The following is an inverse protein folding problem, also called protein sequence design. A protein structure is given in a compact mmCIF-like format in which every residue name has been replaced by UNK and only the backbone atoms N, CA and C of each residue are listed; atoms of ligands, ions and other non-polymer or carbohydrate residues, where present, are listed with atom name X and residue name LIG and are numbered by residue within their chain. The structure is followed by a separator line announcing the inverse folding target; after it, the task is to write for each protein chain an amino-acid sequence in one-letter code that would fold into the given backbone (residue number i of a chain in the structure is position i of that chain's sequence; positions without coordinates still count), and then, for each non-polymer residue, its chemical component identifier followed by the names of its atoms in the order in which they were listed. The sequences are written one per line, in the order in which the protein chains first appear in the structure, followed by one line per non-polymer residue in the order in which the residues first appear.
data_IF_784704181648
#
_entry.id   IF_784704181648
#
_cell.length_a   1.000
_cell.length_b   1.000
_cell.length_c   1.000
_cell.angle_alpha   90.00
_cell.angle_beta   90.00
_cell.angle_gamma   90.00
#
_symmetry.space_group_name_H-M   'P 1'
#
loop_
_entity.id
_entity.type
_entity.pdbx_description
1 polymer ?
#
# COMPACT_ATOMS: atom_id res chain seq x y z
N UNK A 1 44.35 1.66 23.35
CA UNK A 1 43.53 0.75 22.60
C UNK A 1 43.87 -0.08 22.30
N UNK A 2 43.64 -1.64 22.67
CA UNK A 2 44.56 -2.94 22.26
C UNK A 2 43.91 -3.26 21.32
N UNK A 3 45.14 -3.20 20.04
CA UNK A 3 44.80 -3.51 18.33
C UNK A 3 43.64 -5.08 18.69
N UNK A 4 43.43 -5.99 19.13
CA UNK A 4 42.82 -7.19 19.57
C UNK A 4 41.26 -6.69 19.72
N UNK A 5 41.34 -5.86 20.95
CA UNK A 5 39.75 -5.45 21.35
C UNK A 5 39.30 -4.69 20.20
N UNK A 6 40.39 -3.31 19.57
CA UNK A 6 39.19 -3.39 18.53
C UNK A 6 39.02 -3.78 16.90
N UNK A 7 39.40 -5.30 16.86
CA UNK A 7 38.91 -6.11 15.81
C UNK A 7 37.56 -6.87 16.51
N UNK A 8 37.87 -6.93 17.88
CA UNK A 8 36.73 -7.91 18.36
C UNK A 8 35.64 -6.65 18.02
N UNK A 9 35.62 -5.90 18.59
CA UNK A 9 34.58 -4.90 18.28
C UNK A 9 33.95 -4.53 16.73
N UNK A 10 34.67 -4.18 15.98
CA UNK A 10 34.65 -4.52 14.46
C UNK A 10 33.58 -5.61 13.94
N UNK A 11 33.83 -7.13 14.35
CA UNK A 11 33.62 -8.08 14.01
C UNK A 11 32.17 -8.20 14.72
N UNK A 12 31.69 -7.54 16.11
CA UNK A 12 30.82 -8.08 16.50
C UNK A 12 29.49 -6.61 15.85
N UNK A 13 30.00 -5.80 15.30
CA UNK A 13 29.32 -4.65 14.57
C UNK A 13 28.86 -4.84 13.39
N UNK A 14 29.95 -5.73 12.53
CA UNK A 14 29.58 -6.47 11.52
C UNK A 14 28.18 -7.51 11.87
N UNK A 15 28.13 -8.30 12.40
CA UNK A 15 27.41 -9.56 12.51
C UNK A 15 26.27 -8.82 13.02
N UNK A 16 26.14 -7.73 13.42
CA UNK A 16 24.64 -6.94 13.78
C UNK A 16 23.98 -6.67 12.98
N UNK A 17 24.57 -6.59 11.52
CA UNK A 17 23.75 -5.45 10.40
C UNK A 17 23.36 -6.27 9.71
N UNK A 18 23.64 -8.19 9.93
CA UNK A 18 22.80 -9.29 9.13
C UNK A 18 21.56 -9.58 9.69
N UNK A 19 21.22 -8.96 10.92
CA UNK A 19 20.15 -9.64 11.25
C UNK A 19 18.46 -8.50 11.33
N UNK A 20 18.67 -7.66 10.11
CA UNK A 20 17.46 -7.04 10.44
C UNK A 20 16.10 -7.07 9.30
N UNK A 21 16.79 -7.48 8.35
CA UNK A 21 15.93 -8.15 7.17
C UNK A 21 15.09 -9.19 6.98
N UNK A 22 14.15 -8.92 8.16
CA UNK A 22 12.68 -9.92 8.35
C UNK A 22 12.58 -10.56 7.07
N UNK A 23 12.70 -11.11 6.06
CA UNK A 23 12.63 -11.51 4.76
C UNK A 23 10.93 -12.29 5.23
N UNK A 24 10.11 -12.26 4.78
CA UNK A 24 9.16 -12.54 4.55
C UNK A 24 8.78 -14.30 3.60
N UNK A 25 8.63 -15.30 4.78
CA UNK A 25 8.99 -16.31 4.41
C UNK A 25 7.87 -16.86 3.22
N UNK A 26 8.71 -17.10 2.24
CA UNK A 26 8.24 -17.85 0.56
C UNK A 26 6.93 -18.91 0.53
N UNK A 27 6.86 -18.57 2.01
CA UNK A 27 5.16 -19.41 2.41
C UNK A 27 4.00 -18.75 2.87
N UNK A 28 4.13 -17.52 2.86
CA UNK A 28 3.18 -16.39 3.12
C UNK A 28 2.43 -16.42 1.68
N UNK A 29 0.68 -16.79 1.81
CA UNK A 29 -0.13 -16.64 0.94
C UNK A 29 -0.29 -15.34 0.45
N UNK A 30 0.22 -14.24 1.08
CA UNK A 30 0.18 -12.90 0.22
C UNK A 30 1.69 -12.48 -0.43
N UNK A 31 2.39 -13.81 -0.44
CA UNK A 31 4.02 -13.37 -1.03
C UNK A 31 3.76 -13.63 -2.63
N UNK A 32 3.73 -12.64 -3.58
CA UNK A 32 3.03 -13.05 -4.70
C UNK A 32 4.72 -12.73 -5.78
N UNK A 33 5.68 -12.62 -5.28
CA UNK A 33 6.88 -12.78 -5.74
C UNK A 33 7.83 -11.88 -5.35
N UNK A 34 9.60 -11.49 -5.68
CA UNK A 34 10.11 -10.42 -4.69
C UNK A 34 10.44 -9.44 -6.02
N UNK A 35 9.51 -8.92 -6.10
CA UNK A 35 9.87 -7.64 -6.97
C UNK A 35 9.91 -6.34 -6.49
N UNK A 36 10.45 -5.30 -6.84
CA UNK A 36 10.30 -4.30 -5.82
C UNK A 36 8.53 -3.63 -6.58
N UNK A 37 8.27 -2.55 -5.38
CA UNK A 37 7.10 -1.83 -5.39
C UNK A 37 7.20 -1.32 -6.53
N UNK A 38 5.55 -1.22 -7.50
CA UNK A 38 5.20 -0.70 -8.40
C UNK A 38 4.17 0.61 -8.30
N UNK A 39 4.66 1.79 -8.64
CA UNK A 39 3.55 2.35 -9.03
C UNK A 39 2.50 2.55 -9.50
N UNK A 40 1.36 2.08 -9.15
CA UNK A 40 -0.31 1.85 -9.97
C UNK A 40 -0.40 3.25 -11.15
N UNK A 41 -0.29 4.61 -10.12
CA UNK A 41 -0.82 5.66 -10.53
C UNK A 41 -1.74 6.38 -9.60
N UNK A 42 -1.62 7.66 -9.93
CA UNK A 42 -2.06 9.07 -9.08
C UNK A 42 -3.55 9.36 -9.45
N UNK A 43 -4.80 8.94 -8.51
CA UNK A 43 -5.51 9.82 -8.56
C UNK A 43 -5.62 11.14 -7.75
N UNK A 44 -6.48 12.56 -9.03
CA UNK A 44 -6.96 13.39 -7.77
C UNK A 44 -8.29 12.93 -7.40
N UNK A 45 -8.54 12.68 -6.08
CA UNK A 45 -10.02 13.46 -5.31
C UNK A 45 -10.21 14.35 -4.64
N UNK A 46 -11.08 14.60 -3.34
CA UNK A 46 -11.10 15.46 -2.89
C UNK A 46 -10.89 15.15 -1.01
N UNK A 47 -10.55 16.30 -0.46
CA UNK A 47 -10.19 16.12 0.73
C UNK A 47 -11.59 17.18 1.84
N UNK A 48 -12.47 16.99 2.57
CA UNK A 48 -13.19 17.54 2.93
C UNK A 48 -13.57 17.61 4.38
N UNK A 49 -13.97 18.70 5.06
CA UNK A 49 -14.03 19.15 6.15
C UNK A 49 -15.49 18.71 6.69
N UNK A 50 -15.90 18.12 7.76
CA UNK A 50 -16.78 17.44 8.60
C UNK A 50 -18.25 18.54 8.22
N UNK A 51 -17.65 19.80 8.69
CA UNK A 51 -19.08 21.10 8.63
C UNK A 51 -18.88 21.34 7.10
N UNK A 52 -17.90 21.22 6.16
CA UNK A 52 -18.19 22.22 5.04
C UNK A 52 -18.48 21.31 4.06
N UNK A 53 -18.77 21.82 2.78
CA UNK A 53 -19.15 21.18 1.90
C UNK A 53 -18.46 21.21 0.76
N UNK A 54 -17.20 22.30 1.06
CA UNK A 54 -16.29 22.66 0.06
C UNK A 54 -15.04 21.47 -0.23
N UNK A 55 -15.12 20.73 -0.98
CA UNK A 55 -14.17 19.79 -1.94
C UNK A 55 -12.79 20.51 -1.98
N UNK A 56 -11.73 19.75 -1.20
CA UNK A 56 -10.44 20.49 -1.74
C UNK A 56 -9.91 19.29 -2.40
N UNK A 57 -8.94 19.99 -3.52
CA UNK A 57 -8.34 18.90 -5.08
C UNK A 57 -7.18 18.34 -4.12
N UNK A 58 -7.22 17.06 -3.94
CA UNK A 58 -6.29 15.91 -3.11
C UNK A 58 -5.69 14.88 -3.91
N UNK A 59 -4.57 14.63 -4.23
CA UNK A 59 -3.56 14.35 -5.09
C UNK A 59 -2.91 12.78 -4.47
N UNK A 60 -3.33 11.34 -4.72
CA UNK A 60 -3.51 10.04 -3.65
C UNK A 60 -2.43 9.57 -4.72
N UNK A 61 -1.40 8.54 -4.45
CA UNK A 61 -0.74 7.79 -5.16
C UNK A 61 -0.67 6.65 -4.58
N UNK A 62 -1.14 5.76 -5.46
CA UNK A 62 -1.07 4.19 -5.65
C UNK A 62 0.25 3.64 -5.36
N UNK A 63 0.88 2.85 -4.54
CA UNK A 63 2.03 1.87 -4.81
C UNK A 63 1.61 0.29 -4.34
N UNK A 64 1.63 -0.11 -5.15
CA UNK A 64 1.51 -1.61 -4.87
C UNK A 64 2.71 -2.12 -4.27
N UNK A 65 3.10 -3.45 -3.70
CA UNK A 65 4.20 -3.96 -3.42
C UNK A 65 4.00 -5.50 -3.36
N UNK A 66 4.41 -6.58 -4.14
CA UNK A 66 4.30 -7.70 -4.85
C UNK A 66 4.72 -8.90 -3.43
N UNK A 67 5.55 -8.40 -2.76
CA UNK A 67 6.64 -9.23 -1.47
C UNK A 67 5.03 -9.48 -0.55
N UNK A 68 4.46 -8.65 -0.45
CA UNK A 68 3.47 -8.21 0.90
C UNK A 68 2.02 -8.22 0.18
N UNK A 69 1.99 -8.15 -1.22
CA UNK A 69 0.22 -7.86 -1.35
C UNK A 69 -0.16 -7.20 -0.68
N UNK A 70 0.34 -5.55 -0.28
CA UNK A 70 0.03 -4.73 0.07
C UNK A 70 -0.26 -3.65 -1.31
N UNK A 71 -1.55 -2.63 -0.93
CA UNK A 71 -1.57 -1.44 -1.72
C UNK A 71 -1.88 -0.31 -0.83
N UNK A 72 -0.53 0.32 -0.73
CA UNK A 72 -0.28 2.11 -0.07
C UNK A 72 -1.24 2.84 -0.76
N UNK A 73 -1.47 3.64 0.05
CA UNK A 73 -2.38 4.87 -0.44
C UNK A 73 -1.53 6.48 0.31
N UNK A 74 -0.67 6.61 -0.32
CA UNK A 74 0.12 7.76 0.21
C UNK A 74 -0.88 9.53 -0.37
N UNK A 75 -1.16 10.38 0.79
CA UNK A 75 -1.52 11.96 0.65
C UNK A 75 -0.73 12.89 1.40
N UNK A 76 -0.77 13.98 1.24
CA UNK A 76 -0.12 15.11 1.66
C UNK A 76 -1.30 15.56 2.23
N UNK A 77 -0.99 15.43 3.77
CA UNK A 77 -2.36 15.94 4.76
C UNK A 77 -1.73 17.19 5.84
N UNK A 78 -1.85 18.44 5.07
CA UNK A 78 -1.09 19.69 6.21
C UNK A 78 0.70 19.92 5.32
N UNK A 79 1.89 19.55 6.86
CA UNK A 79 3.04 19.04 6.14
C UNK A 79 3.56 17.56 6.18
N UNK A 80 2.44 16.80 7.04
CA UNK A 80 2.57 14.87 7.33
C UNK A 80 2.63 14.98 5.92
N UNK A 81 2.72 13.59 5.36
CA UNK A 81 2.48 12.67 4.35
C UNK A 81 1.72 11.67 5.42
N UNK A 82 0.80 11.39 4.64
CA UNK A 82 -0.45 9.86 5.13
C UNK A 82 -0.48 9.01 4.01
N UNK A 83 -0.17 7.36 4.56
CA UNK A 83 0.00 6.41 3.91
C UNK A 83 -0.97 5.44 4.62
N UNK A 84 -1.93 5.18 3.99
CA UNK A 84 -3.20 3.87 3.89
C UNK A 84 -2.62 3.06 3.12
N UNK A 85 -1.98 1.79 4.43
CA UNK A 85 -1.66 0.55 4.20
C UNK A 85 -2.46 -0.67 3.88
N UNK A 86 -2.99 -1.16 2.87
CA UNK A 86 -4.28 -1.84 2.65
C UNK A 86 -3.72 -3.47 2.20
N UNK A 87 -3.76 -4.26 2.87
CA UNK A 87 -3.58 -5.52 2.52
C UNK A 87 -4.97 -6.37 1.39
N UNK A 88 -5.36 -7.46 1.02
CA UNK A 88 -6.35 -8.49 0.19
C UNK A 88 -7.87 -7.31 0.97
N UNK A 89 -7.68 -8.31 1.92
CA UNK A 89 -8.85 -8.01 2.67
C UNK A 89 -9.56 -6.98 2.83
N UNK A 90 -8.83 -5.98 3.46
CA UNK A 90 -8.78 -4.30 3.30
C UNK A 90 -9.38 -3.90 1.82
N UNK A 91 -8.41 -4.32 0.89
CA UNK A 91 -9.38 -3.52 -0.39
C UNK A 91 -10.08 -4.48 -0.84
N UNK A 92 -10.72 -5.64 -0.82
CA UNK A 92 -11.58 -6.23 -1.20
C UNK A 92 -12.63 -5.32 -0.10
N UNK A 93 -12.80 -5.19 1.63
CA UNK A 93 -13.93 -4.86 2.04
C UNK A 93 -14.11 -3.21 0.97
N UNK A 94 -12.96 -2.33 0.83
CA UNK A 94 -12.99 -1.10 -0.09
C UNK A 94 -13.88 -1.07 -1.05
N UNK A 95 -13.12 -2.27 -2.03
CA UNK A 95 -14.03 -2.30 -3.59
C UNK A 95 -15.90 -2.57 -3.11
N UNK A 96 -15.90 -3.51 -2.47
CA UNK A 96 -17.11 -4.03 -2.12
C UNK A 96 -17.96 -2.90 -1.80
N UNK A 97 -17.60 -1.95 -0.92
CA UNK A 97 -17.98 -0.27 -0.28
C UNK A 97 -18.28 0.41 -1.18
N UNK A 98 -17.41 0.59 -2.39
CA UNK A 98 -17.39 1.49 -3.72
C UNK A 98 -18.44 1.04 -4.46
N UNK A 99 -19.20 -0.73 -4.68
CA UNK A 99 -19.64 -0.70 -5.84
C UNK A 99 -20.94 -0.78 -5.10
N UNK A 100 -21.47 -0.89 -4.04
CA UNK A 100 -22.31 -0.78 -3.38
C UNK A 100 -22.63 0.77 -3.40
N UNK A 101 -21.74 1.76 -3.06
CA UNK A 101 -22.26 2.88 -3.13
C UNK A 101 -22.43 3.16 -4.55
N UNK A 102 -21.48 2.95 -6.03
CA UNK A 102 -22.23 3.44 -7.40
C UNK A 102 -23.68 2.67 -7.79
N UNK A 103 -24.10 1.54 -7.18
CA UNK A 103 -24.95 0.99 -7.37
C UNK A 103 -26.21 1.85 -6.77
N UNK A 104 -25.97 1.90 -5.34
CA UNK A 104 -27.20 2.59 -5.01
C UNK A 104 -27.03 4.22 -5.25
N UNK A 105 -26.02 4.97 -6.30
CA UNK A 105 -26.17 6.07 -6.78
C UNK A 105 -26.73 5.98 -8.43
N UNK A 106 -26.57 5.15 -9.35
CA UNK A 106 -27.42 4.79 -10.00
C UNK A 106 -28.65 4.45 -9.93
N UNK A 107 -28.87 3.80 -8.84
CA UNK A 107 -30.78 3.67 -8.51
C UNK A 107 -31.27 4.81 -7.71
N UNK A 108 -30.50 6.20 -7.83
CA UNK A 108 -31.22 7.38 -7.18
C UNK A 108 -31.37 6.82 -5.55
N UNK A 109 -31.05 5.98 -4.95
CA UNK A 109 -31.14 5.46 -3.81
C UNK A 109 -30.47 6.74 -2.68
N UNK A 110 -29.77 7.66 -2.43
CA UNK A 110 -28.82 8.32 -1.92
C UNK A 110 -29.36 9.68 -1.69
N UNK A 111 -30.02 9.34 -0.44
CA UNK A 111 -31.09 10.98 0.22
C UNK A 111 -30.57 11.28 1.06
N UNK A 112 -30.95 12.56 1.73
CA UNK A 112 -30.40 13.51 2.54
C UNK A 112 -30.62 13.07 3.62
N UNK A 113 -31.32 12.45 4.31
CA UNK A 113 -31.42 11.78 5.70
C UNK A 113 -30.22 10.79 5.87
N UNK A 114 -29.39 9.97 4.79
CA UNK A 114 -28.72 8.83 4.99
C UNK A 114 -27.19 9.57 4.59
N UNK A 115 -26.89 10.91 4.31
CA UNK A 115 -25.64 11.31 4.11
C UNK A 115 -24.85 11.60 4.96
N UNK A 116 -24.98 11.48 6.54
CA UNK A 116 -24.40 12.15 7.28
C UNK A 116 -23.89 10.61 8.17
N UNK A 117 -24.37 9.35 7.79
CA UNK A 117 -24.78 8.17 8.48
C UNK A 117 -23.25 7.43 8.04
N UNK A 118 -22.61 7.04 9.68
CA UNK A 118 -21.12 7.14 9.36
C UNK A 118 -21.25 5.16 8.91
N UNK A 119 -20.13 4.82 7.83
CA UNK A 119 -20.29 3.69 7.98
C UNK A 119 -21.66 2.79 6.81
N UNK A 120 -21.87 3.59 6.45
CA UNK A 120 -23.24 3.71 5.60
C UNK A 120 -22.95 2.50 4.52
N UNK A 121 -21.69 2.58 3.86
CA UNK A 121 -21.17 0.95 3.27
C UNK A 121 -20.16 0.40 3.52
N UNK A 122 -20.16 0.37 4.97
CA UNK A 122 -19.25 -0.60 6.06
C UNK A 122 -18.01 0.22 6.35
N UNK A 123 -17.39 -0.73 7.04
CA UNK A 123 -15.84 -0.03 7.41
C UNK A 123 -14.65 -1.55 7.44
N UNK A 124 -13.42 -0.85 7.46
CA UNK A 124 -12.21 -1.78 7.75
C UNK A 124 -11.61 -1.05 9.10
N UNK A 125 -10.59 -1.82 9.60
CA UNK A 125 -9.46 -1.20 10.52
C UNK A 125 -8.38 -1.61 9.65
N UNK A 126 -7.72 -0.24 9.44
CA UNK A 126 -6.61 -0.18 8.15
C UNK A 126 -5.45 -0.34 8.62
N UNK A 127 -4.21 -0.16 8.06
CA UNK A 127 -2.88 0.74 9.45
C UNK A 127 -2.43 1.94 8.38
N UNK A 128 -1.80 2.93 9.18
CA UNK A 128 -1.81 4.44 8.87
C UNK A 128 -0.63 4.36 9.65
N UNK A 129 0.24 5.19 8.39
CA UNK A 129 1.20 6.23 8.89
C UNK A 129 1.09 7.51 8.80
N UNK A 130 1.78 8.16 9.74
CA UNK A 130 1.89 9.29 9.17
C UNK A 130 3.42 10.49 9.70
N UNK A 131 3.78 11.37 8.99
CA UNK A 131 5.13 12.11 9.59
C UNK A 131 6.02 12.04 8.84
N UNK A 132 6.79 12.73 9.05
CA UNK A 132 8.07 12.31 8.51
C UNK A 132 8.88 11.18 8.65
N UNK A 133 9.38 10.46 7.27
CA UNK A 133 10.33 9.33 7.17
C UNK A 133 11.40 9.74 8.17
N UNK A 134 12.26 9.36 8.70
CA UNK A 134 12.95 9.13 9.57
C UNK A 134 13.50 9.67 10.70
N UNK A 135 12.43 9.83 11.67
CA UNK A 135 12.83 10.63 12.79
C UNK A 135 11.28 10.88 13.47
N UNK A 136 9.77 10.70 12.62
CA UNK A 136 9.00 11.21 13.60
C UNK A 136 7.92 11.03 12.93
N UNK A 137 7.87 9.42 12.22
CA UNK A 137 6.57 8.55 11.76
C UNK A 137 6.16 8.13 12.94
N UNK A 138 4.67 8.05 12.96
CA UNK A 138 4.05 7.45 13.69
C UNK A 138 2.97 6.47 13.26
N UNK A 139 2.26 5.28 13.74
CA UNK A 139 1.52 4.34 12.88
C UNK A 139 0.66 4.09 13.89
N UNK A 140 -0.52 3.79 13.50
CA UNK A 140 -1.96 3.23 13.86
C UNK A 140 -2.88 2.79 13.28
N UNK A 141 -3.72 2.13 14.07
CA UNK A 141 -4.61 1.07 13.77
C UNK A 141 -6.33 1.58 13.29
N UNK A 142 -6.45 2.71 12.75
CA UNK A 142 -7.77 3.61 12.82
C UNK A 142 -8.81 2.58 11.61
N UNK A 143 -10.22 2.89 13.14
CA UNK A 143 -11.47 2.45 11.54
C UNK A 143 -11.55 3.71 10.66
N UNK A 144 -11.19 2.92 9.14
CA UNK A 144 -11.89 3.70 7.86
C UNK A 144 -13.23 3.37 7.72
N UNK A 145 -14.19 4.55 7.77
CA UNK A 145 -15.63 4.23 7.14
C UNK A 145 -15.42 4.51 5.97
N UNK A 146 -16.82 3.68 5.07
CA UNK A 146 -17.43 3.68 3.69
C UNK A 146 -18.78 4.32 4.07
N UNK A 147 -18.83 5.49 3.89
CA UNK A 147 -20.12 6.30 3.66
C UNK A 147 -20.19 7.35 2.69
N UNK A 148 -21.05 8.34 1.87
CA UNK A 148 -21.35 9.10 1.64
C UNK A 148 -21.95 10.53 1.96
N UNK A 149 -21.62 11.49 1.18
CA UNK A 149 -21.93 13.01 1.95
C UNK A 149 -22.95 13.52 0.59
N UNK A 150 -23.49 14.73 0.78
CA UNK A 150 -24.14 15.04 0.00
C UNK A 150 -23.24 16.42 -0.29
N UNK A 151 -22.69 16.79 -1.27
CA UNK A 151 -21.34 18.01 -1.35
C UNK A 151 -21.56 19.28 -2.61
N UNK A 152 -20.89 19.64 -3.02
CA UNK A 152 -21.74 20.64 -4.21
C UNK A 152 -22.74 20.49 -4.91
N UNK A 153 -23.56 20.86 -4.91
CA UNK A 153 -25.22 20.98 -5.62
C UNK A 153 -25.50 19.80 -5.11
N UNK A 154 -25.71 19.24 -3.66
CA UNK A 154 -26.25 18.24 -3.29
C UNK A 154 -26.05 16.77 -3.82
N UNK A 155 -24.75 16.61 -4.65
CA UNK A 155 -24.17 15.58 -5.35
C UNK A 155 -23.52 14.74 -4.38
N UNK A 156 -24.15 13.16 -4.31
CA UNK A 156 -23.08 12.35 -3.75
C UNK A 156 -22.04 12.22 -3.98
N UNK A 157 -21.37 12.28 -2.43
CA UNK A 157 -19.52 11.96 -3.14
C UNK A 157 -19.63 10.22 -2.30
N UNK A 158 -19.16 9.36 -2.69
CA UNK A 158 -18.01 8.46 -1.59
C UNK A 158 -17.26 9.15 -0.77
N UNK A 159 -17.32 8.61 0.81
CA UNK A 159 -16.42 9.44 1.96
C UNK A 159 -15.91 8.25 2.70
N UNK A 160 -14.25 8.13 2.26
CA UNK A 160 -13.82 7.44 3.17
C UNK A 160 -12.97 8.38 4.29
N UNK A 161 -14.00 7.81 5.52
CA UNK A 161 -13.42 8.66 6.32
C UNK A 161 -13.08 8.03 8.08
N UNK A 162 -12.10 8.28 8.77
CA UNK A 162 -11.98 8.03 10.12
C UNK A 162 -11.55 9.08 11.06
N UNK A 163 -11.83 8.55 12.13
CA UNK A 163 -11.61 9.11 13.64
C UNK A 163 -9.86 8.94 13.95
N UNK A 164 -9.67 9.80 14.93
CA UNK A 164 -8.31 10.29 15.22
C UNK A 164 -8.21 8.66 16.04
N UNK A 165 -7.34 7.90 16.00
CA UNK A 165 -6.39 6.88 16.93
C UNK A 165 -5.27 7.48 17.64
N UNK A 166 -5.49 6.65 18.66
CA UNK A 166 -3.71 7.08 19.31
C UNK A 166 -2.63 5.77 18.65
N UNK A 167 -1.33 6.63 18.28
CA UNK A 167 -0.36 5.75 17.69
C UNK A 167 0.27 4.56 18.77
N UNK A 168 0.60 3.35 17.42
CA UNK A 168 1.13 2.29 18.39
C UNK A 168 2.49 2.83 18.74
N UNK A 169 2.73 1.93 20.02
CA UNK A 169 3.43 2.44 20.92
C UNK A 169 3.71 2.73 22.22
N UNK A 170 4.39 2.30 23.10
CA UNK A 170 3.90 2.69 24.42
C UNK A 170 4.06 4.30 24.78
N UNK A 171 4.81 4.56 24.54
CA UNK A 171 5.59 5.98 24.89
C UNK A 171 5.06 6.85 23.55
N UNK A 172 4.20 6.50 22.55
CA UNK A 172 4.06 7.58 21.44
C UNK A 172 2.32 7.85 22.02
N UNK A 173 2.61 9.27 21.99
CA UNK A 173 0.84 9.90 22.64
C UNK A 173 0.54 10.63 21.42
N UNK A 174 1.03 10.23 20.08
CA UNK A 174 0.50 11.33 19.30
C UNK A 174 -0.75 10.69 18.43
N UNK A 175 -1.94 11.39 18.14
CA UNK A 175 -2.83 10.89 17.28
C UNK A 175 -2.94 10.75 16.14
N UNK A 176 -3.49 9.64 15.28
CA UNK A 176 -3.45 9.53 13.45
C UNK A 176 -4.55 10.69 13.32
N UNK A 177 -3.84 11.29 12.09
CA UNK A 177 -5.09 12.37 11.86
C UNK A 177 -6.54 11.93 11.17
N UNK A 178 -7.36 12.87 11.37
CA UNK A 178 -9.01 12.47 10.64
C UNK A 178 -9.25 12.72 9.58
N UNK A 179 -9.17 11.45 8.66
CA UNK A 179 -9.21 12.18 7.00
C UNK A 179 -11.36 11.90 7.15
N UNK A 180 -11.10 12.92 6.27
CA UNK A 180 -12.34 12.78 5.18
C UNK A 180 -12.13 13.18 3.74
N UNK A 181 -11.96 11.72 2.84
CA UNK A 181 -11.21 11.91 1.67
C UNK A 181 -12.98 11.65 1.00
N UNK A 182 -12.99 11.84 -0.34
CA UNK A 182 -13.92 12.32 -1.23
C UNK A 182 -13.86 11.97 -2.38
N UNK A 183 -14.69 11.42 -3.21
CA UNK A 183 -14.64 10.99 -4.52
C UNK A 183 -16.00 10.65 -5.36
N UNK A 184 -15.84 11.06 -6.68
CA UNK A 184 -17.09 10.72 -7.51
C UNK A 184 -17.34 9.62 -7.62
N UNK A 185 -18.61 9.74 -8.20
CA UNK A 185 -18.79 7.63 -8.80
C UNK A 185 -17.55 7.59 -9.93
N UNK A 186 -17.26 8.52 -11.10
CA UNK A 186 -15.68 8.19 -11.74
C UNK A 186 -14.73 7.71 -10.83
N UNK A 187 -14.29 8.56 -10.08
CA UNK A 187 -13.02 8.44 -9.42
C UNK A 187 -13.33 7.35 -8.48
N UNK A 188 -14.48 6.59 -8.11
CA UNK A 188 -14.38 5.62 -7.74
C UNK A 188 -14.33 4.23 -8.36
N UNK A 189 -14.77 4.05 -9.96
CA UNK A 189 -14.51 3.52 -10.75
C UNK A 189 -13.05 3.13 -10.76
N UNK A 190 -12.28 4.47 -10.86
CA UNK A 190 -10.67 4.43 -11.14
C UNK A 190 -9.72 3.82 -10.22
N UNK A 191 -10.39 3.98 -8.83
CA UNK A 191 -9.98 3.49 -7.28
C UNK A 191 -9.98 2.59 -7.24
N UNK A 192 -11.33 1.33 -7.84
CA UNK A 192 -11.86 0.33 -7.75
C UNK A 192 -10.87 -0.71 -8.41
N UNK A 193 -10.03 -0.03 -9.97
CA UNK A 193 -9.46 -0.51 -10.78
C UNK A 193 -7.64 -0.68 -10.29
N UNK A 194 -7.63 0.36 -9.53
CA UNK A 194 -6.19 0.44 -8.80
C UNK A 194 -5.79 -0.91 -8.00
N UNK A 195 -7.27 -1.47 -7.17
CA UNK A 195 -6.93 -2.01 -5.64
C UNK A 195 -6.95 -3.66 -6.10
N UNK A 196 -7.82 -3.72 -7.87
CA UNK A 196 -8.43 -5.17 -7.75
C UNK A 196 -7.15 -6.39 -7.56
N UNK A 197 -7.62 -7.12 -7.33
CA UNK A 197 -6.82 -8.35 -7.28
C UNK A 197 -6.01 -9.08 -8.38
N UNK A 198 -7.24 -8.62 -9.21
CA UNK A 198 -6.54 -9.89 -11.02
C UNK A 198 -6.04 -8.67 -11.59
N UNK A 199 -5.95 -7.42 -11.58
CA UNK A 199 -5.17 -6.49 -12.15
C UNK A 199 -3.96 -6.63 -11.47
N UNK A 200 -3.92 -6.41 -10.00
CA UNK A 200 -2.48 -6.63 -9.33
C UNK A 200 -1.41 -7.80 -9.72
N UNK A 201 -2.31 -9.25 -9.96
CA UNK A 201 -1.57 -10.18 -10.35
C UNK A 201 -1.30 -10.50 -11.69
N UNK A 202 -1.76 -9.54 -13.22
CA UNK A 202 -1.35 -9.48 -14.43
C UNK A 202 0.23 -8.48 -13.86
N UNK A 203 -0.11 -7.45 -13.18
CA UNK A 203 1.50 -6.87 -13.55
C UNK A 203 2.41 -7.71 -12.67
N UNK A 204 2.20 -8.80 -11.55
CA UNK A 204 3.32 -9.51 -11.22
C UNK A 204 3.44 -10.83 -12.34
N UNK A 205 2.73 -11.16 -13.56
CA UNK A 205 2.85 -12.06 -14.80
C UNK A 205 3.28 -11.13 -15.14
N UNK A 206 3.45 -9.90 -15.77
CA UNK A 206 4.41 -9.26 -16.64
C UNK A 206 5.83 -9.26 -15.76
N UNK A 207 5.98 -8.83 -14.94
CA UNK A 207 7.36 -8.61 -13.92
C UNK A 207 8.08 -10.21 -13.80
N UNK A 208 7.09 -11.28 -13.96
CA UNK A 208 7.65 -12.43 -14.05
C UNK A 208 8.04 -12.71 -14.69
N UNK A 209 7.37 -12.50 -16.51
CA UNK A 209 7.81 -12.81 -17.65
C UNK A 209 8.82 -12.17 -18.12
N UNK A 210 8.96 -10.61 -17.75
CA UNK A 210 10.37 -9.97 -18.29
C UNK A 210 11.41 -10.39 -17.43
N UNK A 211 11.43 -11.10 -16.02
CA UNK A 211 12.56 -11.79 -15.51
C UNK A 211 13.34 -12.76 -15.86
N UNK A 212 12.10 -13.88 -16.40
CA UNK A 212 12.59 -14.97 -17.23
C UNK A 212 13.28 -14.62 -18.84
N UNK A 213 13.03 -13.54 -19.34
CA UNK A 213 13.71 -13.30 -20.81
C UNK A 213 14.81 -12.81 -20.08
N UNK A 214 15.46 -12.28 -18.53
CA UNK A 214 16.85 -12.46 -18.75
C UNK A 214 17.68 -13.74 -17.86
N UNK A 215 16.90 -14.92 -17.92
CA UNK A 215 17.45 -16.05 -17.35
C UNK A 215 18.31 -16.66 -18.89
N UNK A 216 19.36 -16.92 -18.79
CA UNK A 216 19.90 -17.84 -20.12
C UNK A 216 18.94 -19.06 -20.08
N UNK A 217 18.22 -19.38 -21.19
CA UNK A 217 17.66 -21.09 -21.47
C UNK A 217 18.48 -22.00 -21.13
N UNK A 218 17.99 -22.81 -20.28
CA UNK A 218 18.88 -23.51 -19.81
C UNK A 218 18.89 -24.59 -20.82
N UNK A 219 19.78 -24.59 -21.80
CA UNK A 219 20.48 -25.74 -23.17
C UNK A 219 21.49 -24.63 -23.36
N UNK A 220 22.64 -25.71 -23.26
CA UNK A 220 24.06 -25.14 -23.34
C UNK A 220 25.12 -25.31 -22.34
N UNK A 221 25.48 -26.36 -21.78
CA UNK A 221 26.20 -26.33 -20.82
C UNK A 221 26.28 -28.20 -20.97
N UNK A 222 26.23 -28.69 -21.53
CA UNK A 222 26.65 -30.47 -21.37
C UNK A 222 27.34 -30.10 -22.81
N UNK A 223 28.24 -30.06 -23.39
CA UNK A 223 29.28 -30.78 -24.45
C UNK A 223 30.34 -30.12 -24.05
N UNK A 224 31.37 -30.21 -23.84
CA UNK A 224 32.85 -30.05 -23.92
C UNK A 224 33.86 -30.43 -22.75
N UNK A 225 33.71 -30.91 -21.99
CA UNK A 225 34.82 -31.65 -21.05
C UNK A 225 35.38 -32.53 -21.92
N UNK A 226 35.81 -32.99 -22.91
CA UNK A 226 36.73 -33.91 -23.71
C UNK A 226 37.78 -32.72 -24.37
N UNK A 227 38.73 -32.29 -23.57
CA UNK A 227 40.09 -32.45 -24.28
C UNK A 227 40.89 -32.20 -23.01
N UNK A 228 41.93 -33.47 -23.15
CA UNK A 228 42.56 -34.11 -22.43
C UNK A 228 43.83 -33.13 -23.03
N UNK A 229 44.57 -32.25 -22.10
CA UNK A 229 45.38 -31.99 -22.48
C UNK A 229 47.05 -32.26 -21.89
N UNK A 230 47.33 -32.94 -22.48
CA UNK A 230 48.38 -34.17 -22.24
C UNK A 230 50.09 -33.21 -21.76
N UNK A 231 50.29 -33.30 -20.88
CA UNK A 231 51.57 -32.31 -20.61
C UNK A 231 52.72 -33.57 -20.72
N UNK A 232 53.09 -33.81 -21.61
CA UNK A 232 54.62 -34.32 -21.77
C UNK A 232 55.68 -33.21 -22.40
N UNK A 233 56.71 -32.73 -21.89
CA UNK A 233 57.78 -32.40 -22.55
C UNK A 233 58.19 -31.05 -22.13
N UNK A 234 58.95 -30.29 -21.60
CA UNK A 234 60.35 -30.02 -21.52
C UNK A 234 60.71 -29.64 -20.09
#
# INVERSE_FOLDING_TARGET
MNRKVLFILSAIMLLAFLGSCKTVPKTDPNFLGDFSPVELGTLIGGSVKRTKEEIKPTEFKFTFFPRTNIVSIEHKFMIDKVEILLDQGDREVLIKAMETYLSSYNDKNLSAANAKKQAFFGKTKIFMSWGLFGGGAHDAEPILRAEYQLLSGNKPYFILGNATSKAIGENDDANCPALRLAFSPAQCEDFIELLKQDNLLKIVDEMKKDFERFEPSKTESENSEKDKVNYDGF
#
